data_IF_152849152304
#
_entry.id   IF_152849152304
#
_cell.length_a   1.000
_cell.length_b   1.000
_cell.length_c   1.000
_cell.angle_alpha   90.00
_cell.angle_beta   90.00
_cell.angle_gamma   90.00
#
_symmetry.space_group_name_H-M   'P 1'
#
loop_
_entity.id
_entity.type
_entity.pdbx_description
1 polymer ?
#
# COMPACT_ATOMS: atom_id res chain seq x y z
N UNK A 1 -65.64 52.51 -51.55
CA UNK A 1 -64.07 52.43 -51.41
C UNK A 1 -63.22 50.82 -52.59
N UNK A 2 -62.87 51.29 -53.16
CA UNK A 2 -62.71 50.11 -54.68
C UNK A 2 -62.42 48.90 -53.79
N UNK A 3 -62.62 48.00 -54.27
CA UNK A 3 -62.43 46.19 -54.00
C UNK A 3 -60.79 45.51 -54.28
N UNK A 4 -60.31 46.52 -55.27
CA UNK A 4 -58.93 46.76 -55.87
C UNK A 4 -57.80 46.85 -54.99
N UNK A 5 -57.81 47.65 -53.76
CA UNK A 5 -57.05 47.75 -52.82
C UNK A 5 -56.50 47.39 -51.73
N UNK A 6 -57.96 46.09 -51.54
CA UNK A 6 -58.27 44.69 -50.81
C UNK A 6 -57.74 43.49 -50.88
N UNK A 7 -57.44 43.64 -52.86
CA UNK A 7 -56.29 42.54 -53.44
C UNK A 7 -54.78 42.55 -53.28
N UNK A 8 -55.21 43.90 -53.31
CA UNK A 8 -53.41 43.86 -53.21
C UNK A 8 -52.75 44.09 -51.81
N UNK A 9 -53.43 43.97 -51.04
CA UNK A 9 -52.51 43.89 -49.49
C UNK A 9 -52.71 42.42 -49.20
N UNK A 10 -53.74 41.76 -49.59
CA UNK A 10 -53.77 40.10 -48.94
C UNK A 10 -52.30 39.87 -49.96
N UNK A 11 -52.31 39.93 -50.93
CA UNK A 11 -50.76 39.86 -52.12
C UNK A 11 -50.22 39.96 -51.25
N UNK A 12 -49.59 41.18 -50.72
CA UNK A 12 -48.85 41.36 -50.42
C UNK A 12 -48.27 40.93 -48.73
N UNK A 13 -49.27 40.51 -47.94
CA UNK A 13 -49.44 39.28 -47.33
C UNK A 13 -49.21 38.40 -47.00
N UNK A 14 -49.41 37.69 -48.59
CA UNK A 14 -49.47 36.37 -48.73
C UNK A 14 -47.87 36.41 -49.01
N UNK A 15 -47.34 37.36 -49.47
CA UNK A 15 -45.80 37.09 -50.24
C UNK A 15 -44.83 37.22 -49.03
N UNK A 16 -45.13 38.65 -47.99
CA UNK A 16 -44.46 38.38 -46.63
C UNK A 16 -44.67 36.92 -45.90
N UNK A 17 -45.99 35.98 -45.77
CA UNK A 17 -45.52 34.67 -45.49
C UNK A 17 -45.03 33.76 -46.06
N UNK A 18 -44.86 33.75 -47.37
CA UNK A 18 -44.16 32.61 -48.11
C UNK A 18 -42.42 33.13 -47.77
N UNK A 19 -42.22 34.58 -47.63
CA UNK A 19 -41.05 34.99 -47.44
C UNK A 19 -39.95 34.89 -45.87
N UNK A 20 -41.64 34.94 -44.90
CA UNK A 20 -41.10 34.71 -43.53
C UNK A 20 -40.61 32.69 -43.59
N UNK A 21 -41.60 31.93 -44.27
CA UNK A 21 -42.06 30.56 -44.23
C UNK A 21 -40.86 30.16 -44.94
N UNK A 22 -39.87 30.93 -45.40
CA UNK A 22 -38.55 30.59 -47.09
C UNK A 22 -37.66 31.01 -45.91
N UNK A 23 -37.61 31.61 -44.66
CA UNK A 23 -36.23 32.12 -44.26
C UNK A 23 -36.44 31.49 -42.93
N UNK A 24 -37.44 30.93 -42.50
CA UNK A 24 -37.47 29.71 -41.38
C UNK A 24 -37.17 28.64 -41.58
N UNK A 25 -37.52 27.91 -42.98
CA UNK A 25 -37.20 26.83 -43.84
C UNK A 25 -35.52 26.85 -44.01
N UNK A 26 -35.34 27.98 -44.53
CA UNK A 26 -33.47 27.90 -44.42
C UNK A 26 -33.29 27.82 -43.69
N UNK A 27 -33.54 28.58 -42.51
CA UNK A 27 -32.77 28.75 -40.72
C UNK A 27 -33.03 26.92 -40.02
N UNK A 28 -34.39 26.63 -40.22
CA UNK A 28 -34.26 24.96 -39.90
C UNK A 28 -33.62 23.93 -41.04
N UNK A 29 -33.23 24.13 -42.40
CA UNK A 29 -32.03 23.33 -42.65
C UNK A 29 -30.70 24.15 -42.27
N UNK A 30 -30.37 25.16 -42.08
CA UNK A 30 -28.91 25.65 -41.72
C UNK A 30 -28.76 25.97 -40.12
N UNK A 31 -29.21 25.22 -39.13
CA UNK A 31 -29.15 25.27 -37.80
C UNK A 31 -27.91 23.93 -37.73
N UNK A 32 -26.70 24.41 -37.58
CA UNK A 32 -25.69 23.55 -37.34
C UNK A 32 -26.02 22.39 -36.52
N UNK A 33 -26.40 21.14 -37.03
CA UNK A 33 -26.58 19.92 -36.45
C UNK A 33 -25.23 19.58 -35.57
N UNK A 34 -25.55 20.19 -34.13
CA UNK A 34 -24.11 19.84 -33.66
C UNK A 34 -24.19 18.26 -33.88
N UNK A 35 -23.54 17.72 -34.89
CA UNK A 35 -23.04 15.85 -35.26
C UNK A 35 -22.37 16.00 -34.32
N UNK A 36 -23.14 15.33 -33.19
CA UNK A 36 -22.27 14.69 -32.21
C UNK A 36 -21.27 13.79 -33.27
N UNK A 37 -20.07 13.86 -33.00
CA UNK A 37 -18.55 13.44 -33.16
C UNK A 37 -18.51 12.93 -32.78
N UNK A 38 -19.40 11.20 -32.83
CA UNK A 38 -18.63 10.15 -32.37
C UNK A 38 -17.94 10.05 -33.57
N UNK A 39 -16.75 10.20 -33.09
CA UNK A 39 -15.81 8.98 -34.24
C UNK A 39 -15.91 8.10 -33.06
N UNK A 40 -16.33 6.66 -34.07
CA UNK A 40 -16.26 5.60 -33.57
C UNK A 40 -15.43 5.54 -32.53
N UNK A 41 -16.46 4.14 -31.42
CA UNK A 41 -15.71 4.03 -30.37
C UNK A 41 -14.04 3.89 -30.41
N UNK A 42 -14.56 2.56 -31.92
CA UNK A 42 -12.77 2.09 -32.32
C UNK A 42 -11.90 2.98 -32.79
N UNK A 43 -12.08 4.13 -33.29
CA UNK A 43 -10.77 5.38 -34.00
C UNK A 43 -10.29 5.74 -32.74
N UNK A 44 -10.52 6.16 -31.52
CA UNK A 44 -9.96 6.58 -29.99
C UNK A 44 -9.55 5.64 -29.72
N UNK A 45 -10.09 4.39 -29.61
CA UNK A 45 -9.57 2.88 -29.15
C UNK A 45 -8.21 2.52 -29.72
N UNK A 46 -8.68 2.74 -31.54
CA UNK A 46 -7.31 2.39 -32.27
C UNK A 46 -6.19 3.00 -31.95
N UNK A 47 -6.25 4.52 -32.15
CA UNK A 47 -5.58 5.79 -31.94
C UNK A 47 -4.70 5.78 -30.41
N UNK A 48 -5.64 5.62 -29.60
CA UNK A 48 -5.16 5.36 -28.02
C UNK A 48 -4.23 3.96 -27.81
N UNK A 49 -4.33 2.96 -28.61
CA UNK A 49 -3.57 1.43 -28.69
C UNK A 49 -2.29 1.64 -29.25
N UNK A 50 -2.61 2.51 -30.68
CA UNK A 50 -1.30 3.03 -31.50
C UNK A 50 -0.55 3.56 -30.69
N UNK A 51 -1.28 4.55 -29.84
CA UNK A 51 0.40 5.60 -29.27
C UNK A 51 0.60 5.16 -27.64
N UNK A 52 0.22 3.55 -27.54
CA UNK A 52 1.70 3.33 -26.57
C UNK A 52 2.39 2.47 -27.47
N UNK A 53 3.82 2.74 -26.94
CA UNK A 53 4.89 2.14 -27.05
C UNK A 53 6.07 1.21 -26.25
N UNK A 54 6.38 0.28 -26.16
CA UNK A 54 6.96 -0.74 -25.28
C UNK A 54 8.15 -0.16 -24.88
N UNK A 55 8.80 0.64 -26.20
CA UNK A 55 10.09 1.55 -25.89
C UNK A 55 9.82 2.73 -25.03
N UNK A 56 8.50 3.28 -25.27
CA UNK A 56 8.62 4.38 -24.07
C UNK A 56 8.28 3.88 -22.55
N UNK A 57 7.57 2.82 -22.78
CA UNK A 57 7.14 2.11 -21.79
C UNK A 57 8.34 1.58 -20.45
N UNK A 58 9.66 1.02 -21.48
CA UNK A 58 10.71 0.60 -20.70
C UNK A 58 11.49 1.86 -20.49
N UNK A 59 11.03 2.91 -20.92
CA UNK A 59 11.88 4.43 -21.07
C UNK A 59 11.39 5.50 -19.71
N UNK A 60 10.38 4.76 -19.63
CA UNK A 60 9.68 5.45 -18.59
C UNK A 60 10.02 4.48 -16.83
N UNK A 61 9.94 3.45 -17.39
CA UNK A 61 10.19 2.20 -16.10
C UNK A 61 11.96 2.60 -15.69
N UNK A 62 12.85 2.51 -17.16
CA UNK A 62 14.08 2.59 -16.39
C UNK A 62 14.31 4.47 -16.04
N UNK A 63 13.84 5.27 -16.46
CA UNK A 63 13.87 6.44 -15.53
C UNK A 63 13.13 6.45 -13.97
N UNK A 64 12.22 6.11 -13.41
CA UNK A 64 11.77 5.77 -12.40
C UNK A 64 12.85 4.82 -11.47
N UNK A 65 12.95 3.83 -11.94
CA UNK A 65 13.86 3.12 -10.81
C UNK A 65 14.98 3.22 -10.97
N UNK A 66 15.97 4.41 -11.33
CA UNK A 66 16.94 4.19 -11.30
C UNK A 66 17.32 4.34 -9.61
N UNK A 67 16.64 4.88 -9.04
CA UNK A 67 16.72 4.86 -7.19
C UNK A 67 15.71 4.52 -6.54
N UNK A 68 15.68 4.06 -5.41
CA UNK A 68 15.14 3.72 -4.45
C UNK A 68 14.60 5.40 -3.91
N UNK A 69 12.88 5.37 -4.11
CA UNK A 69 12.16 6.65 -3.60
C UNK A 69 11.05 6.45 -3.08
N UNK A 70 11.67 5.64 -1.89
CA UNK A 70 10.39 5.69 -1.21
C UNK A 70 9.92 7.12 -0.45
N UNK A 71 8.47 7.52 0.12
CA UNK A 71 7.71 8.67 0.42
C UNK A 71 8.13 9.57 1.41
N UNK A 72 8.43 10.77 1.04
CA UNK A 72 8.88 11.91 1.76
C UNK A 72 10.62 12.24 1.64
N UNK A 73 11.38 11.34 0.69
CA UNK A 73 12.65 11.19 0.52
C UNK A 73 12.83 12.23 -0.81
N UNK A 74 13.94 13.10 -0.74
CA UNK A 74 14.61 14.11 -2.24
C UNK A 74 14.49 12.79 -3.37
N UNK A 75 14.88 11.88 -3.44
CA UNK A 75 14.54 10.47 -4.64
C UNK A 75 12.98 10.08 -5.36
N UNK A 76 12.24 10.51 -4.24
CA UNK A 76 10.37 10.56 -4.13
C UNK A 76 10.22 11.51 -4.67
N UNK A 77 10.79 13.06 -4.52
CA UNK A 77 10.45 14.31 -5.09
C UNK A 77 11.24 14.08 -6.57
N UNK A 78 12.16 13.88 -6.81
CA UNK A 78 12.47 13.67 -8.24
C UNK A 78 11.63 13.17 -9.23
N UNK A 79 11.47 11.59 -8.70
CA UNK A 79 10.36 10.88 -9.51
C UNK A 79 9.46 11.39 -9.49
N UNK A 80 8.69 12.40 -8.81
CA UNK A 80 7.19 13.15 -9.09
C UNK A 80 7.56 13.98 -10.03
N UNK A 81 8.81 14.98 -9.76
CA UNK A 81 8.92 16.15 -11.06
C UNK A 81 9.41 15.52 -12.05
N UNK A 82 10.16 14.56 -12.48
CA UNK A 82 10.01 13.35 -13.45
C UNK A 82 8.70 13.67 -14.48
N UNK A 83 7.80 12.87 -13.23
CA UNK A 83 6.53 12.56 -14.29
C UNK A 83 5.70 13.99 -14.73
N UNK A 84 5.62 14.68 -13.60
CA UNK A 84 5.25 16.16 -14.10
C UNK A 84 5.59 16.88 -15.28
N UNK A 85 6.97 16.66 -15.16
CA UNK A 85 7.71 17.22 -16.85
C UNK A 85 6.99 16.26 -18.05
N UNK A 86 6.67 14.56 -17.75
CA UNK A 86 6.41 14.61 -18.57
C UNK A 86 4.83 15.03 -18.92
N UNK A 87 3.75 15.26 -18.20
CA UNK A 87 2.78 15.36 -18.25
C UNK A 87 2.76 16.93 -19.16
N UNK A 88 3.51 17.56 -18.49
CA UNK A 88 3.59 18.88 -19.22
C UNK A 88 4.20 18.80 -20.62
N UNK A 89 4.75 17.80 -21.09
CA UNK A 89 5.61 18.20 -22.31
C UNK A 89 4.67 17.12 -23.00
N UNK A 90 3.60 16.77 -22.76
CA UNK A 90 2.90 15.90 -23.85
C UNK A 90 1.50 16.78 -23.67
N UNK A 91 1.48 18.02 -23.19
CA UNK A 91 1.16 19.69 -23.17
C UNK A 91 -0.35 19.38 -22.16
N UNK A 92 -0.12 18.04 -21.71
CA UNK A 92 -1.74 18.87 -20.36
C UNK A 92 -1.32 19.68 -19.29
N UNK A 93 -2.45 20.30 -19.01
CA UNK A 93 -2.38 21.09 -17.58
C UNK A 93 -2.15 20.10 -16.63
N UNK A 94 -1.53 20.39 -15.64
CA UNK A 94 -0.87 20.24 -14.33
C UNK A 94 -1.23 20.94 -13.12
N UNK A 95 -1.20 20.30 -12.14
CA UNK A 95 -1.25 20.57 -10.51
C UNK A 95 -0.34 19.74 -10.03
N UNK A 96 0.28 20.65 -8.49
CA UNK A 96 1.15 19.85 -7.98
C UNK A 96 0.52 20.33 -6.28
N UNK A 97 0.22 19.47 -5.58
CA UNK A 97 -0.27 19.32 -3.89
C UNK A 97 1.08 18.65 -3.56
N UNK A 98 0.72 19.88 -2.01
CA UNK A 98 1.66 19.26 -0.66
C UNK A 98 0.69 18.62 -0.02
N UNK A 99 1.07 17.90 0.52
CA UNK A 99 0.78 17.22 2.25
C UNK A 99 1.78 17.31 3.10
N UNK A 100 1.80 17.27 4.81
CA UNK A 100 2.55 16.77 5.29
C UNK A 100 1.81 15.37 6.52
N UNK A 101 1.66 14.22 5.71
CA UNK A 101 1.32 13.33 6.24
C UNK A 101 1.96 13.02 7.32
N UNK A 102 1.75 12.20 8.68
CA UNK A 102 2.71 10.90 9.21
C UNK A 102 2.98 10.41 8.71
N UNK A 103 3.98 9.97 8.77
CA UNK A 103 5.03 8.49 8.24
C UNK A 103 5.58 8.38 8.86
N UNK A 104 6.33 7.00 9.03
CA UNK A 104 7.48 6.34 10.02
C UNK A 104 8.40 5.98 9.03
N UNK A 105 9.86 5.65 9.66
CA UNK A 105 11.26 5.19 9.00
C UNK A 105 11.78 4.53 10.21
N UNK A 106 12.74 3.34 9.52
CA UNK A 106 13.54 2.72 11.04
C UNK A 106 14.42 3.61 11.25
N UNK A 107 14.96 3.45 12.66
CA UNK A 107 16.24 3.89 12.93
C UNK A 107 17.47 2.50 13.19
N UNK A 108 16.95 1.77 14.01
CA UNK A 108 17.33 0.51 14.28
C UNK A 108 16.55 -0.58 14.96
N UNK A 109 17.40 -1.61 13.98
CA UNK A 109 16.57 -2.86 14.20
C UNK A 109 18.03 -3.82 14.74
N UNK A 110 17.44 -5.21 15.81
CA UNK A 110 18.16 -6.05 15.65
C UNK A 110 17.33 -7.14 16.24
N UNK A 111 17.97 -8.79 16.05
CA UNK A 111 17.03 -10.03 16.44
C UNK A 111 18.51 -11.23 16.38
N UNK A 112 18.06 -11.80 17.80
CA UNK A 112 19.71 -13.34 17.83
C UNK A 112 18.62 -13.48 18.75
N UNK A 113 19.20 -15.14 18.63
CA UNK A 113 18.69 -16.16 19.66
C UNK A 113 19.57 -16.75 21.00
N UNK A 114 18.70 -16.75 21.35
CA UNK A 114 19.20 -16.77 23.13
C UNK A 114 19.20 -18.29 23.73
N UNK A 115 20.32 -18.34 24.52
CA UNK A 115 19.78 -19.88 25.35
C UNK A 115 19.15 -19.47 26.66
N UNK A 116 18.35 -20.43 27.21
CA UNK A 116 17.62 -19.98 28.84
C UNK A 116 18.05 -19.13 29.48
N UNK A 117 19.99 -19.50 29.65
CA UNK A 117 20.52 -18.33 30.35
C UNK A 117 20.94 -16.92 29.87
N UNK A 118 20.44 -16.98 29.24
CA UNK A 118 20.24 -15.43 28.22
C UNK A 118 21.38 -15.39 27.58
N UNK A 119 22.45 -16.30 27.44
CA UNK A 119 23.71 -16.28 26.60
C UNK A 119 23.20 -16.30 24.96
N UNK A 120 24.24 -15.06 24.40
CA UNK A 120 24.00 -15.24 22.87
C UNK A 120 23.96 -16.87 22.42
N UNK A 121 23.21 -16.92 21.33
CA UNK A 121 23.35 -18.35 20.94
C UNK A 121 23.57 -17.76 19.72
N UNK A 122 23.14 -17.11 18.71
CA UNK A 122 22.86 -16.49 17.52
C UNK A 122 22.53 -15.60 17.13
N UNK A 123 23.19 -14.45 16.35
CA UNK A 123 22.58 -13.34 15.47
C UNK A 123 22.54 -13.50 14.17
N UNK A 124 20.82 -12.71 14.13
CA UNK A 124 20.04 -13.13 12.62
C UNK A 124 20.32 -11.91 12.11
N UNK A 125 20.09 -12.45 11.13
CA UNK A 125 20.47 -10.98 10.00
C UNK A 125 19.13 -10.44 9.55
N UNK A 126 19.30 -9.02 9.57
CA UNK A 126 17.70 -8.61 9.03
C UNK A 126 18.41 -7.53 8.14
N UNK A 127 19.14 -8.31 6.90
CA UNK A 127 19.19 -7.60 5.69
C UNK A 127 18.66 -8.15 4.98
N UNK A 128 18.22 -7.39 3.82
CA UNK A 128 17.80 -8.15 2.35
C UNK A 128 19.00 -8.96 1.89
N UNK A 129 18.38 -10.57 1.44
CA UNK A 129 19.85 -11.37 1.41
C UNK A 129 20.01 -11.31 -0.34
N UNK A 130 19.05 -10.46 -0.93
CA UNK A 130 18.95 -10.13 -2.59
C UNK A 130 19.83 -8.75 -3.08
N UNK A 131 19.77 -7.53 -1.31
CA UNK A 131 20.39 -6.44 -1.87
C UNK A 131 21.33 -6.24 0.00
N UNK A 132 22.14 -7.32 -0.34
CA UNK A 132 22.92 -7.11 1.58
C UNK A 132 23.67 -5.81 2.00
N UNK A 133 23.76 -5.02 0.59
CA UNK A 133 24.24 -3.72 0.78
C UNK A 133 23.84 -3.00 1.48
N UNK A 134 24.39 -2.28 2.83
CA UNK A 134 23.94 -1.28 3.54
C UNK A 134 23.90 0.10 2.93
N UNK A 135 24.93 0.35 1.83
CA UNK A 135 25.29 1.46 0.86
C UNK A 135 24.60 1.41 -0.86
N UNK A 136 23.82 1.02 -0.89
CA UNK A 136 22.39 0.69 -1.98
C UNK A 136 21.31 2.60 -1.32
N UNK A 137 21.71 2.52 -0.85
CA UNK A 137 20.75 3.66 -0.54
C UNK A 137 19.18 3.15 -0.14
N UNK A 138 18.94 1.56 -0.41
CA UNK A 138 17.65 1.08 -0.11
C UNK A 138 17.30 1.28 1.50
N UNK A 139 16.07 1.37 1.58
CA UNK A 139 16.13 1.34 3.67
C UNK A 139 15.69 0.07 3.94
N UNK A 140 16.18 -0.35 5.44
CA UNK A 140 16.07 -1.24 5.71
C UNK A 140 15.14 -1.89 5.85
N UNK A 141 14.61 -3.52 5.63
CA UNK A 141 13.48 -4.35 5.61
C UNK A 141 12.83 -3.70 7.30
N UNK A 142 11.33 -2.97 6.89
CA UNK A 142 10.98 -2.83 8.29
C UNK A 142 9.19 -2.57 7.85
N UNK A 143 8.21 -2.59 9.29
CA UNK A 143 6.94 -2.54 9.11
C UNK A 143 6.90 -1.17 9.43
N UNK A 144 6.35 -0.09 8.59
CA UNK A 144 5.89 1.18 8.59
C UNK A 144 4.73 1.05 9.75
N UNK A 145 4.89 2.56 10.97
CA UNK A 145 4.18 2.78 11.91
C UNK A 145 4.17 1.24 12.69
N UNK A 146 5.02 0.24 12.94
CA UNK A 146 5.58 -0.48 14.18
C UNK A 146 6.07 0.20 15.27
N UNK A 147 5.17 0.08 16.13
CA UNK A 147 6.06 1.11 17.11
C UNK A 147 7.50 0.28 17.70
N UNK A 148 8.28 1.31 18.55
CA UNK A 148 9.39 1.39 19.15
C UNK A 148 9.45 0.35 20.48
N UNK A 149 10.05 -0.80 21.06
CA UNK A 149 9.85 -1.60 21.74
C UNK A 149 10.92 -2.88 21.50
N UNK A 150 11.42 -3.51 22.30
CA UNK A 150 12.18 -4.57 22.73
C UNK A 150 11.79 -5.85 23.85
N UNK A 151 11.88 -7.20 23.30
CA UNK A 151 11.41 -7.98 23.90
C UNK A 151 12.53 -9.62 24.07
N UNK A 152 12.42 -10.30 25.20
CA UNK A 152 13.33 -11.53 25.28
C UNK A 152 12.33 -12.19 25.73
N UNK A 153 11.72 -13.07 24.34
CA UNK A 153 10.92 -14.04 25.22
C UNK A 153 10.71 -15.47 24.23
N UNK A 154 10.71 -16.33 24.71
CA UNK A 154 10.31 -17.41 23.61
C UNK A 154 9.82 -17.43 22.56
N UNK A 155 9.65 -17.74 21.62
CA UNK A 155 9.38 -17.95 20.11
C UNK A 155 8.07 -19.06 19.62
N UNK A 156 7.16 -18.72 19.37
CA UNK A 156 5.80 -19.16 19.03
C UNK A 156 5.14 -19.17 17.46
N UNK A 157 5.25 -20.44 16.70
CA UNK A 157 5.31 -20.29 15.50
C UNK A 157 3.92 -20.63 15.11
N UNK A 158 2.59 -19.50 14.24
CA UNK A 158 0.87 -19.49 14.26
C UNK A 158 0.86 -19.53 13.14
N UNK A 159 1.25 -19.75 12.04
CA UNK A 159 1.52 -20.02 10.63
C UNK A 159 0.81 -18.49 10.62
N UNK A 160 -0.26 -18.19 9.56
CA UNK A 160 -0.54 -17.10 8.51
C UNK A 160 -0.62 -15.81 9.55
N UNK A 161 -1.09 -16.51 11.43
CA UNK A 161 -1.54 -15.34 12.21
C UNK A 161 -3.05 -14.99 12.25
N UNK A 162 -4.59 -16.11 11.41
CA UNK A 162 -5.44 -15.89 11.62
C UNK A 162 -5.89 -16.72 12.43
N UNK A 163 -7.66 -16.25 13.00
CA UNK A 163 -8.10 -16.67 14.29
C UNK A 163 -8.33 -18.34 14.15
N UNK A 164 -8.53 -19.20 13.02
CA UNK A 164 -8.34 -20.29 13.11
C UNK A 164 -7.10 -20.90 13.33
N UNK A 165 -5.73 -19.98 13.38
CA UNK A 165 -4.28 -20.43 13.60
C UNK A 165 -4.24 -20.53 15.13
N UNK A 166 -4.95 -19.10 15.91
CA UNK A 166 -5.01 -19.54 17.20
C UNK A 166 -5.88 -20.72 17.86
N UNK A 167 -6.75 -21.10 17.36
CA UNK A 167 -7.59 -21.57 17.55
C UNK A 167 -6.59 -23.33 17.88
N UNK A 168 -6.45 -23.83 16.38
CA UNK A 168 -5.44 -24.88 16.48
C UNK A 168 -4.55 -24.96 17.93
N UNK A 169 -3.60 -23.52 18.24
CA UNK A 169 -2.60 -23.74 19.17
C UNK A 169 -3.37 -23.91 20.55
N UNK A 170 -4.36 -23.63 20.63
CA UNK A 170 -5.18 -23.56 21.71
C UNK A 170 -5.57 -24.65 22.37
N UNK A 171 -5.87 -25.90 21.03
CA UNK A 171 -5.59 -27.15 20.80
C UNK A 171 -4.65 -27.83 21.06
N UNK A 172 -3.49 -27.21 20.73
CA UNK A 172 -1.99 -27.91 21.11
C UNK A 172 -2.04 -27.93 22.70
N UNK A 173 -2.46 -26.62 23.51
CA UNK A 173 -2.03 -26.29 24.77
C UNK A 173 -1.09 -25.27 24.55
N UNK A 174 -0.64 -24.36 23.35
CA UNK A 174 0.26 -23.73 23.47
C UNK A 174 -0.27 -22.46 23.63
N UNK A 175 0.26 -21.61 24.73
CA UNK A 175 0.04 -20.19 25.24
C UNK A 175 0.92 -19.13 24.37
N UNK A 176 0.37 -18.32 23.47
CA UNK A 176 0.77 -17.14 22.79
C UNK A 176 1.31 -16.35 23.93
N UNK A 177 0.47 -15.41 25.13
CA UNK A 177 0.55 -14.70 26.11
C UNK A 177 1.91 -14.50 26.36
N UNK A 178 3.03 -13.35 26.50
CA UNK A 178 4.23 -13.11 26.61
C UNK A 178 5.17 -13.87 25.72
N UNK A 179 4.55 -14.34 24.53
CA UNK A 179 6.08 -14.90 23.60
C UNK A 179 6.01 -13.73 22.56
N UNK A 180 7.37 -13.74 21.37
CA UNK A 180 7.38 -13.38 19.98
C UNK A 180 6.65 -14.76 19.34
N UNK A 181 5.94 -13.73 18.77
CA UNK A 181 4.69 -14.30 17.57
C UNK A 181 5.71 -14.45 15.96
N UNK A 182 6.15 -15.86 15.30
CA UNK A 182 6.25 -15.91 14.48
C UNK A 182 5.27 -16.15 13.43
N UNK A 183 5.22 -15.09 12.49
CA UNK A 183 4.33 -15.60 11.64
C UNK A 183 4.61 -15.59 9.91
N UNK A 184 3.86 -16.33 9.12
CA UNK A 184 4.33 -16.33 7.38
C UNK A 184 3.37 -15.12 7.27
N UNK A 185 4.02 -14.22 6.40
CA UNK A 185 3.16 -13.02 5.11
C UNK A 185 2.21 -13.88 4.44
N UNK A 186 0.75 -13.96 4.79
CA UNK A 186 -0.22 -14.21 3.76
C UNK A 186 -1.75 -13.69 4.40
N UNK A 187 -2.86 -14.38 3.24
CA UNK A 187 -3.99 -14.35 3.79
C UNK A 187 -4.66 -13.24 4.82
N UNK A 188 -4.38 -12.32 4.28
CA UNK A 188 -4.54 -10.76 5.04
C UNK A 188 -3.90 -10.00 5.15
N UNK A 189 -4.43 -8.62 6.05
CA UNK A 189 -3.71 -7.39 6.42
C UNK A 189 -2.44 -7.40 7.48
N UNK A 190 -1.58 -7.17 6.92
CA UNK A 190 -0.40 -6.86 8.34
C UNK A 190 -1.06 -6.72 9.53
N UNK A 191 -1.23 -5.52 9.50
CA UNK A 191 -1.81 -4.71 10.56
C UNK A 191 -2.83 -5.65 11.33
N UNK A 192 -3.86 -6.05 10.68
CA UNK A 192 -4.91 -7.27 11.33
C UNK A 192 -3.90 -8.46 12.15
N UNK A 193 -2.68 -9.37 11.84
CA UNK A 193 -2.27 -10.18 12.24
C UNK A 193 -1.43 -9.18 13.29
N UNK A 194 -1.23 -8.48 13.59
CA UNK A 194 0.06 -7.77 14.64
C UNK A 194 -1.31 -7.44 15.66
N UNK A 195 -2.25 -6.70 15.20
CA UNK A 195 -3.34 -6.50 16.21
C UNK A 195 -4.30 -7.72 16.96
N UNK A 196 -4.32 -8.56 16.50
CA UNK A 196 -4.30 -10.23 16.10
C UNK A 196 -3.63 -10.18 17.82
N UNK A 197 -2.11 -10.86 17.37
CA UNK A 197 -1.02 -11.23 18.41
C UNK A 197 -0.88 -10.54 18.94
N UNK A 198 -1.52 -8.87 19.19
CA UNK A 198 -1.60 -8.03 20.49
C UNK A 198 -2.58 -8.47 21.58
N UNK A 199 -3.97 -8.74 20.81
CA UNK A 199 -5.20 -8.85 21.79
C UNK A 199 -4.46 -10.44 22.17
N UNK A 200 -3.69 -11.56 21.55
CA UNK A 200 -3.79 -13.09 22.44
C UNK A 200 -2.69 -12.84 23.01
N UNK A 201 -2.20 -11.25 24.00
CA UNK A 201 -0.97 -10.87 24.51
C UNK A 201 0.78 -11.53 24.08
N UNK A 202 0.79 -11.70 22.66
CA UNK A 202 2.20 -11.36 22.21
C UNK A 202 3.00 -10.22 22.39
N UNK A 203 4.31 -10.35 22.76
CA UNK A 203 5.15 -8.68 22.87
C UNK A 203 5.68 -8.62 21.55
N UNK A 204 6.06 -9.63 20.74
CA UNK A 204 6.37 -8.99 19.48
C UNK A 204 5.92 -9.69 18.75
N UNK A 205 5.76 -9.22 17.04
CA UNK A 205 5.78 -10.46 15.95
C UNK A 205 6.87 -9.94 15.00
N UNK A 206 7.27 -11.25 14.52
CA UNK A 206 8.73 -11.50 13.56
C UNK A 206 7.43 -11.89 12.02
N UNK A 207 7.14 -11.41 10.88
CA UNK A 207 6.96 -11.81 9.98
C UNK A 207 7.79 -11.80 8.90
N UNK A 208 7.77 -13.46 8.05
CA UNK A 208 8.44 -13.92 6.69
C UNK A 208 7.56 -13.84 5.59
N UNK A 209 8.09 -13.83 4.76
CA UNK A 209 7.72 -14.31 3.11
C UNK A 209 8.19 -15.54 2.98
N UNK A 210 7.37 -16.08 2.16
CA UNK A 210 7.74 -17.72 1.45
C UNK A 210 8.76 -17.63 0.28
N UNK A 211 9.28 -16.07 0.07
CA UNK A 211 9.85 -16.02 -1.12
C UNK A 211 11.66 -16.32 -1.11
N UNK A 212 11.64 -17.06 -2.24
CA UNK A 212 13.40 -18.10 -2.04
C UNK A 212 14.07 -16.84 -2.81
N UNK A 213 14.20 -15.88 -3.37
CA UNK A 213 14.59 -14.85 -4.10
C UNK A 213 15.60 -13.66 -3.00
N UNK A 214 15.90 -14.46 -1.98
CA UNK A 214 15.84 -13.51 -1.11
C UNK A 214 15.20 -12.06 -0.90
N UNK A 215 14.24 -11.90 -0.97
CA UNK A 215 13.29 -10.81 -0.87
C UNK A 215 12.80 -10.49 0.30
N UNK A 216 12.87 -9.55 1.42
CA UNK A 216 12.32 -9.24 2.14
C UNK A 216 10.85 -8.56 2.25
N UNK A 217 9.47 -8.34 2.47
CA UNK A 217 8.42 -7.61 2.33
C UNK A 217 8.50 -7.02 3.49
N UNK A 218 8.66 -5.22 2.99
CA UNK A 218 8.66 -4.11 3.64
C UNK A 218 6.85 -4.02 3.48
N UNK A 219 6.23 -2.98 4.77
CA UNK A 219 4.96 -3.03 4.52
C UNK A 219 4.16 -1.97 5.65
N UNK A 220 3.45 -1.33 5.54
CA UNK A 220 2.64 -1.06 7.04
C UNK A 220 1.79 -2.01 7.55
N UNK A 221 1.54 -1.69 9.13
CA UNK A 221 0.92 -2.57 9.83
C UNK A 221 -0.15 -1.57 10.70
N UNK A 222 -0.39 -0.44 10.04
CA UNK A 222 -1.25 0.71 10.80
C UNK A 222 -2.22 -0.17 10.02
N UNK A 223 -3.75 -0.41 11.03
CA UNK A 223 -4.83 -0.67 10.56
C UNK A 223 -5.96 0.05 10.65
N UNK A 224 -7.32 -0.35 10.21
CA UNK A 224 -8.31 0.47 9.72
C UNK A 224 -7.84 1.39 7.83
N UNK A 225 -9.28 2.29 8.16
CA UNK A 225 -8.96 2.99 6.62
C UNK A 225 -7.59 3.98 5.98
N UNK A 226 -7.99 4.01 4.96
CA UNK A 226 -6.89 4.61 4.05
C UNK A 226 -6.70 6.51 4.64
N UNK A 227 -5.56 6.57 4.62
CA UNK A 227 -5.04 8.27 4.71
C UNK A 227 -4.21 8.43 6.03
N UNK A 228 -4.19 9.93 6.49
CA UNK A 228 -3.01 9.61 7.37
C UNK A 228 -3.92 9.79 8.47
N UNK A 229 -2.90 8.86 9.57
CA UNK A 229 -3.69 9.15 10.77
C UNK A 229 -4.12 9.95 11.72
N UNK A 230 -2.94 11.28 11.56
CA UNK A 230 -3.74 12.14 12.42
C UNK A 230 -4.26 13.37 11.90
N UNK A 231 -5.08 13.27 10.57
CA UNK A 231 -6.26 13.99 10.21
C UNK A 231 -7.17 12.78 9.16
N UNK A 232 -8.11 12.16 10.26
CA UNK A 232 -8.99 11.29 9.64
C UNK A 232 -10.20 11.78 8.71
N UNK A 233 -10.28 11.53 7.59
CA UNK A 233 -11.41 12.12 6.62
C UNK A 233 -10.91 13.58 6.33
N UNK A 234 -9.81 14.56 6.21
CA UNK A 234 -9.29 15.89 5.75
C UNK A 234 -8.29 15.78 5.35
N UNK A 235 -7.53 16.71 4.69
CA UNK A 235 -6.32 17.16 3.68
C UNK A 235 -5.31 17.63 4.80
N UNK A 236 -4.39 16.77 5.15
CA UNK A 236 -2.83 16.89 5.94
C UNK A 236 -2.34 17.94 5.21
N UNK A 237 -2.67 19.42 5.25
CA UNK A 237 -2.40 20.29 4.10
C UNK A 237 -1.30 21.51 5.92
N UNK A 238 0.09 21.60 5.00
CA UNK A 238 0.91 21.75 6.23
C UNK A 238 0.66 22.67 6.89
N UNK A 239 1.66 23.00 8.37
CA UNK A 239 1.34 24.24 9.28
C UNK A 239 0.83 25.67 9.47
N UNK A 240 -0.03 26.02 8.88
CA UNK A 240 -0.98 26.62 8.61
C UNK A 240 -2.09 26.46 8.57
N UNK A 241 -3.18 25.35 9.40
CA UNK A 241 -4.65 25.64 9.22
C UNK A 241 -4.99 24.37 8.85
N UNK A 242 -5.04 23.04 9.02
CA UNK A 242 -5.25 21.66 9.09
C UNK A 242 -5.25 21.60 11.00
N UNK A 243 -5.98 21.01 11.56
CA UNK A 243 -6.63 20.02 12.60
C UNK A 243 -5.71 19.04 12.56
N UNK A 244 -4.88 18.35 13.89
CA UNK A 244 -4.08 17.52 13.83
C UNK A 244 -4.77 16.72 14.83
N UNK A 245 -4.89 15.02 14.97
CA UNK A 245 -5.18 14.67 16.35
C UNK A 245 -3.12 14.31 16.79
N UNK A 246 -3.58 14.50 17.95
CA UNK A 246 -2.35 13.79 18.31
C UNK A 246 -1.58 12.14 18.28
N UNK A 247 -0.79 11.59 18.26
CA UNK A 247 -0.48 9.73 18.33
C UNK A 247 -1.16 9.49 19.51
N UNK A 248 -1.51 10.61 21.45
CA UNK A 248 -1.70 9.80 21.58
C UNK A 248 -3.45 9.02 21.69
N UNK A 249 -4.25 10.56 20.87
CA UNK A 249 -5.57 10.20 20.43
C UNK A 249 -6.41 8.86 20.15
N UNK A 250 -7.13 8.18 20.91
CA UNK A 250 -7.83 7.60 20.99
C UNK A 250 -8.16 6.97 19.44
N UNK A 251 -8.60 7.64 18.27
CA UNK A 251 -8.37 7.50 16.87
C UNK A 251 -7.77 6.77 16.05
N UNK A 252 -6.83 7.59 16.61
CA UNK A 252 -5.11 7.34 16.13
C UNK A 252 -4.48 5.86 16.68
N UNK A 253 -4.90 5.57 17.83
CA UNK A 253 -4.16 4.77 18.41
C UNK A 253 -4.98 3.48 18.02
N UNK A 254 -6.10 3.55 17.28
CA UNK A 254 -6.93 1.93 17.24
C UNK A 254 -6.42 1.86 15.96
N UNK A 255 -5.64 3.05 15.16
CA UNK A 255 -5.19 2.76 13.80
C UNK A 255 -3.63 2.10 13.85
N UNK A 256 -2.67 2.69 14.97
CA UNK A 256 -1.53 1.76 15.10
C UNK A 256 -1.41 0.70 15.88
N UNK A 257 -0.33 0.13 15.82
CA UNK A 257 -0.03 -1.26 16.05
C UNK A 257 0.04 -0.87 17.45
N UNK A 258 0.43 -1.91 18.48
CA UNK A 258 0.28 -1.67 19.70
C UNK A 258 1.62 -2.56 20.62
N UNK A 259 2.14 -3.31 19.18
CA UNK A 259 3.33 -4.22 20.14
C UNK A 259 3.98 -3.99 18.73
N UNK A 260 5.48 -4.11 18.98
CA UNK A 260 6.35 -3.87 17.94
C UNK A 260 6.57 -5.21 16.72
N UNK A 261 6.75 -4.85 15.40
CA UNK A 261 6.82 -6.00 14.59
C UNK A 261 8.00 -5.66 13.53
N UNK A 262 8.47 -6.82 13.26
CA UNK A 262 9.47 -6.77 12.08
C UNK A 262 9.40 -7.43 10.87
N UNK A 263 9.55 -7.39 9.77
CA UNK A 263 9.83 -8.56 8.56
C UNK A 263 11.33 -8.95 8.73
N UNK A 264 11.13 -10.31 8.35
CA UNK A 264 12.62 -11.08 8.41
C UNK A 264 12.52 -11.87 6.45
N UNK A 265 13.78 -12.35 6.53
CA UNK A 265 13.64 -13.46 5.47
C UNK A 265 13.71 -14.29 5.52
N UNK A 266 13.02 -15.30 4.58
CA UNK A 266 12.77 -16.38 4.83
C UNK A 266 14.23 -17.43 5.53
N UNK A 267 15.61 -17.33 5.15
CA UNK A 267 16.55 -17.88 5.84
C UNK A 267 16.62 -17.62 7.06
N UNK A 268 16.11 -16.29 7.95
CA UNK A 268 15.97 -15.94 8.93
C UNK A 268 14.96 -16.58 9.56
N UNK A 269 13.99 -16.66 9.15
CA UNK A 269 12.90 -17.67 9.78
C UNK A 269 12.95 -18.65 9.78
N UNK A 270 13.33 -19.55 9.18
CA UNK A 270 13.78 -20.56 9.10
C UNK A 270 15.00 -21.25 10.10
N UNK A 271 15.80 -20.45 10.41
CA UNK A 271 16.81 -19.94 11.55
C UNK A 271 16.08 -20.19 13.04
N UNK A 272 15.16 -19.60 13.04
CA UNK A 272 14.19 -19.39 14.02
C UNK A 272 13.33 -20.65 14.24
N UNK A 273 12.60 -21.06 13.17
CA UNK A 273 11.71 -22.50 13.29
C UNK A 273 12.31 -23.17 13.26
N UNK A 274 13.44 -23.48 13.09
CA UNK A 274 14.57 -24.88 12.95
C UNK A 274 14.34 -25.20 14.43
N UNK A 275 14.65 -23.96 15.51
CA UNK A 275 15.60 -23.70 17.04
C UNK A 275 13.56 -24.04 18.02
N UNK A 276 12.10 -24.70 17.20
CA UNK A 276 11.21 -24.44 18.10
C UNK A 276 11.10 -26.18 18.26
N UNK A 277 10.93 -26.14 19.71
CA UNK A 277 10.11 -27.62 19.91
C UNK A 277 9.20 -27.37 20.46
N UNK A 278 8.63 -27.90 21.48
CA UNK A 278 6.84 -28.30 22.17
C UNK A 278 6.38 -29.11 20.96
N UNK A 279 4.82 -28.85 21.24
CA UNK A 279 4.22 -30.04 20.45
C UNK A 279 4.12 -29.50 18.95
N UNK A 280 3.79 -31.20 18.28
CA UNK A 280 3.96 -30.86 17.05
C UNK A 280 3.33 -29.89 15.98
N UNK A 281 3.98 -29.42 14.72
CA UNK A 281 3.67 -28.62 14.02
C UNK A 281 2.31 -29.64 13.07
N UNK A 282 1.43 -29.07 12.67
CA UNK A 282 0.35 -29.71 11.79
C UNK A 282 0.75 -29.55 10.62
N UNK A 283 0.90 -30.76 9.53
CA UNK A 283 1.38 -31.32 8.65
C UNK A 283 1.33 -29.76 7.86
N UNK A 284 0.02 -29.52 7.42
CA UNK A 284 -0.50 -28.00 6.54
C UNK A 284 0.26 -26.84 6.38
N UNK A 285 1.17 -26.52 7.87
CA UNK A 285 1.92 -25.61 8.35
C UNK A 285 3.11 -25.84 7.44
N UNK A 286 3.74 -27.04 7.97
CA UNK A 286 4.72 -27.34 7.39
C UNK A 286 5.46 -27.23 5.76
N UNK A 287 5.58 -25.51 5.36
CA UNK A 287 5.70 -25.74 3.53
C UNK A 287 6.71 -24.52 3.47
N UNK A 288 7.17 -24.07 2.51
CA UNK A 288 8.33 -23.01 2.08
C UNK A 288 8.88 -22.73 3.54
N UNK A 289 9.26 -21.72 4.13
CA UNK A 289 10.31 -21.41 4.77
C UNK A 289 10.13 -22.43 5.87
N UNK A 290 8.83 -22.74 6.49
CA UNK A 290 8.53 -23.59 7.39
C UNK A 290 8.51 -25.20 6.81
N UNK A 291 9.27 -25.50 5.88
CA UNK A 291 9.38 -26.85 5.81
C UNK A 291 9.57 -27.57 6.66
N UNK A 292 10.62 -27.28 7.61
CA UNK A 292 11.05 -27.94 8.37
C UNK A 292 11.05 -27.86 10.28
N UNK A 293 10.26 -26.94 9.82
CA UNK A 293 9.88 -26.54 11.47
C UNK A 293 8.87 -27.91 12.08
N UNK A 294 9.63 -28.09 13.23
CA UNK A 294 8.82 -29.44 14.24
C UNK A 294 8.02 -29.18 15.27
N UNK A 295 7.63 -28.49 15.72
CA UNK A 295 7.03 -27.94 17.19
C UNK A 295 6.72 -26.33 16.79
N UNK A 296 5.22 -25.70 17.44
CA UNK A 296 4.83 -25.16 16.98
C UNK A 296 5.45 -23.79 18.15
N UNK A 297 5.77 -24.04 19.32
CA UNK A 297 6.25 -23.15 20.43
C UNK A 297 7.01 -23.63 22.02
N UNK A 298 7.77 -23.21 22.23
CA UNK A 298 8.88 -23.96 23.11
C UNK A 298 10.04 -24.07 22.57
N UNK A 299 10.98 -25.23 22.97
CA UNK A 299 12.32 -25.44 22.71
C UNK A 299 13.15 -24.57 24.07
N UNK A 300 14.34 -24.91 23.97
CA UNK A 300 15.41 -24.38 24.93
C UNK A 300 15.92 -22.77 24.00
N UNK A 301 14.98 -22.26 23.58
CA UNK A 301 15.85 -20.43 23.22
C UNK A 301 14.32 -19.59 23.30
N UNK A 302 15.55 -18.32 23.25
CA UNK A 302 14.42 -16.98 23.57
C UNK A 302 14.84 -16.60 22.14
N UNK A 303 13.61 -15.16 21.89
CA UNK A 303 14.06 -14.46 20.55
C UNK A 303 14.40 -13.06 21.32
N UNK A 304 15.63 -12.53 21.34
CA UNK A 304 16.03 -10.67 21.77
C UNK A 304 15.50 -10.22 20.55
N UNK A 305 14.60 -8.82 20.57
CA UNK A 305 14.31 -8.51 19.46
C UNK A 305 14.54 -6.94 20.03
N UNK A 306 14.79 -6.62 18.98
CA UNK A 306 14.93 -4.81 19.25
C UNK A 306 14.14 -4.17 18.09
N UNK A 307 13.30 -3.16 17.95
CA UNK A 307 13.30 -2.04 17.01
C UNK A 307 12.79 -0.85 17.40
N UNK A 308 13.47 0.34 16.59
CA UNK A 308 13.74 1.60 16.90
C UNK A 308 12.64 2.49 15.83
N UNK A 309 12.20 2.91 15.43
CA UNK A 309 11.80 4.03 14.71
C UNK A 309 11.75 5.80 14.90
#
# INVERSE_FOLDING_TARGET
MPPHFSLLVLLLFFLLLVVLYSFQYSSSQNAPVLRSRNAPATEFLSFFSSSSSNSTVSTHLRCLTRRPHLAGTPSSSSAAAYVLSRLRSAGLQTLTRTYSPLLSYPSSSSLSLLRPDHSLLKPLSLLEPADPSPSSGVVPPYHAYSPSGSAVAPPVFVNFGRDEDYVVLDKLGVEVSGKVVIVRRGMGPRGAVVAKAAEKGAEAVVMFGDRTDGGVERGTVMSGSVGDPLTPGWAAVGARGAERLREEDEEVRRRLPRIPSMPVSAETATEILRALGGPAAPEEWCFGAAAEVRGVGGGNVLLNFTYRR
#
